data_IF_480813008753
#
_entry.id   IF_480813008753
#
_cell.length_a   1.000
_cell.length_b   1.000
_cell.length_c   1.000
_cell.angle_alpha   90.00
_cell.angle_beta   90.00
_cell.angle_gamma   90.00
#
_symmetry.space_group_name_H-M   'P 1'
#
loop_
_entity.id
_entity.type
_entity.pdbx_description
1 polymer ?
#
# COMPACT_ATOMS: atom_id res chain seq x y z
N UNK A 1 -13.94 -7.46 10.02
CA UNK A 1 -12.56 -7.06 10.26
C UNK A 1 -12.96 -6.44 8.22
N UNK A 2 -12.66 -7.40 7.55
CA UNK A 2 -12.86 -6.86 6.31
C UNK A 2 -13.75 -5.67 5.88
N UNK A 3 -15.40 -6.53 6.29
CA UNK A 3 -16.17 -5.56 6.00
C UNK A 3 -16.38 -4.00 6.45
N UNK A 4 -15.39 -3.96 7.23
CA UNK A 4 -15.54 -2.93 8.38
C UNK A 4 -14.37 -2.12 7.79
N UNK A 5 -13.38 -2.29 7.45
CA UNK A 5 -12.19 -1.96 6.42
C UNK A 5 -12.64 -1.31 5.46
N UNK A 6 -13.64 -2.01 4.79
CA UNK A 6 -14.56 -1.54 3.43
C UNK A 6 -15.14 -0.09 3.84
N UNK A 7 -16.21 -0.60 4.55
CA UNK A 7 -16.55 0.68 5.28
C UNK A 7 -16.06 1.85 5.78
N UNK A 8 -14.81 1.85 5.84
CA UNK A 8 -13.69 2.79 6.61
C UNK A 8 -13.61 3.64 5.09
N UNK A 9 -13.40 2.87 4.32
CA UNK A 9 -12.56 3.14 3.00
C UNK A 9 -14.02 3.80 1.85
N UNK A 10 -14.88 3.19 1.78
CA UNK A 10 -16.27 3.86 1.60
C UNK A 10 -16.87 5.24 1.98
N UNK A 11 -16.54 5.26 3.41
CA UNK A 11 -16.52 7.23 4.58
C UNK A 11 -15.67 7.80 3.73
N UNK A 12 -14.70 7.57 3.55
CA UNK A 12 -13.89 8.34 3.27
C UNK A 12 -13.83 8.29 2.02
N UNK A 13 -14.69 7.86 0.93
CA UNK A 13 -14.87 8.38 -0.75
C UNK A 13 -13.27 7.64 -1.06
N UNK A 14 -12.55 6.49 -0.49
CA UNK A 14 -11.28 5.75 -1.00
C UNK A 14 -11.67 5.07 -1.51
N UNK A 15 -12.74 4.03 -1.83
CA UNK A 15 -13.40 3.12 -3.08
C UNK A 15 -13.74 4.15 -4.28
N UNK A 16 -13.32 4.11 -5.04
CA UNK A 16 -13.53 4.56 -6.59
C UNK A 16 -14.36 3.83 -7.78
N UNK A 17 -15.51 3.87 -8.20
CA UNK A 17 -16.14 3.01 -8.98
C UNK A 17 -16.00 3.89 -10.47
N UNK A 18 -15.65 3.29 -11.44
CA UNK A 18 -15.57 3.54 -12.77
C UNK A 18 -14.83 2.96 -13.66
N UNK A 19 -14.13 3.70 -15.07
CA UNK A 19 -12.90 3.08 -15.77
C UNK A 19 -11.58 3.15 -15.66
N UNK A 20 -10.97 2.58 -14.86
CA UNK A 20 -9.58 2.26 -14.40
C UNK A 20 -8.37 1.68 -15.53
N UNK A 21 -7.38 2.51 -15.62
CA UNK A 21 -6.33 1.80 -15.78
C UNK A 21 -5.30 1.38 -15.40
N UNK A 22 -5.13 0.25 -15.02
CA UNK A 22 -4.01 0.23 -13.51
C UNK A 22 -2.69 0.06 -14.09
N UNK A 23 -1.78 0.01 -13.02
CA UNK A 23 -0.66 0.30 -13.80
C UNK A 23 -0.03 -1.44 -14.65
N UNK A 24 -0.88 -2.25 -14.19
CA UNK A 24 -0.08 -3.51 -14.93
C UNK A 24 -0.90 -3.86 -16.71
N UNK A 25 -1.84 -2.53 -16.85
CA UNK A 25 -2.11 -2.08 -18.13
C UNK A 25 -3.88 -2.88 -18.39
N UNK A 26 -4.18 -3.35 -17.51
CA UNK A 26 -5.50 -4.04 -17.28
C UNK A 26 -6.23 -3.11 -17.00
N UNK A 27 -7.55 -3.54 -17.18
CA UNK A 27 -8.93 -2.58 -17.05
C UNK A 27 -9.41 -2.39 -15.68
N UNK A 28 -9.68 -1.63 -14.85
CA UNK A 28 -10.95 -2.37 -13.89
C UNK A 28 -12.29 -1.43 -13.86
N UNK A 29 -13.54 -2.02 -13.06
CA UNK A 29 -14.23 -0.78 -12.36
C UNK A 29 -14.33 -0.61 -10.90
N UNK A 30 -13.72 -0.44 -10.38
CA UNK A 30 -12.92 -0.33 -9.07
C UNK A 30 -11.20 -0.08 -8.77
N UNK A 31 -10.78 1.32 -8.13
CA UNK A 31 -9.86 1.69 -7.78
C UNK A 31 -9.89 2.02 -6.41
N UNK A 32 -8.17 1.94 -5.57
CA UNK A 32 -8.75 2.24 -4.52
C UNK A 32 -7.75 3.48 -3.90
N UNK A 33 -7.84 4.69 -3.80
CA UNK A 33 -7.26 5.16 -3.37
C UNK A 33 -7.41 5.78 -1.61
N UNK A 34 -6.32 4.84 -1.50
CA UNK A 34 -6.02 5.06 0.23
C UNK A 34 -5.50 6.15 1.15
N UNK A 35 -5.18 6.97 -0.33
CA UNK A 35 -4.51 8.47 0.44
C UNK A 35 -6.23 9.18 0.63
N UNK A 36 -7.19 9.22 0.22
CA UNK A 36 -8.42 9.51 0.95
C UNK A 36 -8.48 9.50 2.15
N UNK A 37 -8.03 8.11 3.08
CA UNK A 37 -8.28 8.22 4.31
C UNK A 37 -7.48 8.58 4.93
N UNK A 38 -6.36 9.09 4.87
CA UNK A 38 -5.50 10.12 5.35
C UNK A 38 -6.07 11.85 5.68
N UNK A 39 -6.51 11.94 5.03
CA UNK A 39 -7.71 13.46 5.21
C UNK A 39 -8.82 13.18 6.82
N UNK A 40 -8.84 11.92 7.43
CA UNK A 40 -9.19 11.72 8.78
C UNK A 40 -8.72 11.13 9.58
N UNK A 41 -8.03 11.90 10.59
CA UNK A 41 -7.04 11.09 11.85
C UNK A 41 -7.53 9.76 12.41
N UNK A 42 -8.80 10.13 12.54
CA UNK A 42 -9.75 9.15 13.24
C UNK A 42 -9.70 7.92 12.64
N UNK A 43 -10.23 8.00 11.03
CA UNK A 43 -10.06 6.54 10.58
C UNK A 43 -8.62 6.01 10.25
N UNK A 44 -7.64 6.93 9.76
CA UNK A 44 -6.24 6.37 10.15
C UNK A 44 -5.65 5.90 11.42
N UNK A 45 -5.82 6.75 12.61
CA UNK A 45 -5.92 6.10 13.64
C UNK A 45 -6.47 4.70 14.04
N UNK A 46 -7.66 4.20 13.80
CA UNK A 46 -8.42 3.20 13.79
C UNK A 46 -7.77 2.06 12.73
N UNK A 47 -7.28 2.29 11.48
CA UNK A 47 -6.12 1.33 10.67
C UNK A 47 -5.30 1.58 10.98
N UNK A 48 -4.94 2.23 12.04
CA UNK A 48 -3.32 1.60 12.40
C UNK A 48 -3.03 0.95 13.71
N UNK A 49 -3.81 0.81 14.41
CA UNK A 49 -4.50 0.40 15.54
C UNK A 49 -5.01 -1.26 15.11
N UNK A 50 -5.66 -1.73 14.12
CA UNK A 50 -5.98 -2.78 13.03
C UNK A 50 -4.62 -3.15 12.79
N UNK A 51 -3.99 -2.47 11.83
CA UNK A 51 -2.70 -3.18 11.64
C UNK A 51 -1.40 -3.63 13.04
N UNK A 52 -1.22 -2.70 13.79
CA UNK A 52 -0.84 -3.02 15.01
C UNK A 52 -1.11 -4.54 15.53
N UNK A 53 -2.48 -4.39 15.88
CA UNK A 53 -2.94 -5.64 16.54
C UNK A 53 -3.01 -7.01 15.51
N UNK A 54 -2.57 -6.77 13.99
CA UNK A 54 -2.22 -7.64 13.53
C UNK A 54 -0.96 -8.18 13.45
N UNK A 55 -0.07 -7.33 13.88
CA UNK A 55 1.47 -7.27 13.87
C UNK A 55 1.89 -7.55 15.32
N UNK A 56 0.72 -8.13 15.94
CA UNK A 56 1.27 -8.01 17.79
C UNK A 56 1.77 -9.49 17.76
N UNK A 57 1.60 -10.65 17.16
CA UNK A 57 2.41 -12.26 17.46
C UNK A 57 3.35 -12.10 16.57
N UNK A 58 4.09 -10.38 15.87
CA UNK A 58 5.49 -10.95 15.25
C UNK A 58 6.74 -9.89 16.09
N UNK A 59 7.69 -10.45 16.46
CA UNK A 59 8.67 -9.64 16.91
C UNK A 59 9.51 -8.76 16.39
N UNK A 60 9.18 -7.78 16.46
CA UNK A 60 10.21 -6.44 15.44
C UNK A 60 10.35 -5.18 16.01
N UNK A 61 11.59 -4.52 15.78
CA UNK A 61 11.83 -2.89 15.96
C UNK A 61 11.55 -1.84 15.53
N UNK A 62 11.06 -1.67 14.06
CA UNK A 62 10.87 -1.00 13.52
C UNK A 62 10.27 -0.72 12.11
N UNK A 63 9.34 -0.11 11.65
CA UNK A 63 8.19 0.03 10.65
C UNK A 63 8.85 0.80 9.41
N UNK A 64 9.17 0.21 8.74
CA UNK A 64 9.85 0.79 7.28
C UNK A 64 8.28 1.31 6.45
N UNK A 65 8.21 2.33 5.85
CA UNK A 65 6.73 2.92 5.04
C UNK A 65 7.69 3.69 3.51
N UNK A 66 7.07 3.39 2.49
CA UNK A 66 7.57 3.86 1.33
C UNK A 66 6.92 4.52 1.45
N UNK A 67 7.79 5.95 0.67
CA UNK A 67 6.74 6.98 0.67
C UNK A 67 6.22 7.02 -1.03
N UNK A 68 4.92 7.61 -1.32
CA UNK A 68 4.39 8.78 -0.19
C UNK A 68 2.92 8.12 0.87
N UNK A 69 2.52 7.31 -0.42
CA UNK A 69 1.40 6.70 -0.31
C UNK A 69 1.28 5.75 1.80
N UNK A 70 2.57 5.18 2.04
CA UNK A 70 2.54 4.53 3.07
C UNK A 70 2.92 5.40 4.38
N UNK A 71 3.35 6.40 4.21
CA UNK A 71 4.27 7.30 5.02
C UNK A 71 3.06 7.18 6.10
N UNK A 72 2.01 8.24 6.23
CA UNK A 72 0.79 8.43 7.40
C UNK A 72 0.39 7.11 8.14
N UNK A 73 0.25 5.92 7.41
CA UNK A 73 -0.52 4.37 7.92
C UNK A 73 0.65 3.60 8.07
N UNK A 74 2.04 4.21 8.05
CA UNK A 74 3.40 3.49 8.40
C UNK A 74 3.40 3.96 10.11
N UNK A 75 3.35 5.66 9.72
CA UNK A 75 3.59 6.46 10.90
C UNK A 75 2.27 5.57 11.99
N UNK A 76 1.46 5.87 12.14
CA UNK A 76 -0.04 5.63 12.90
C UNK A 76 0.68 4.08 13.36
N UNK A 77 0.17 3.26 12.27
CA UNK A 77 0.83 1.91 12.87
C UNK A 77 2.16 1.64 13.74
N UNK A 78 3.04 2.20 13.71
CA UNK A 78 4.64 2.56 14.22
C UNK A 78 3.77 2.69 15.84
N UNK A 79 3.12 4.13 15.76
CA UNK A 79 2.65 4.74 17.17
C UNK A 79 1.67 3.64 18.09
N UNK A 80 1.03 3.25 17.51
CA UNK A 80 -0.19 2.31 17.99
C UNK A 80 0.67 0.77 18.45
N UNK A 81 1.82 0.57 17.75
CA UNK A 81 2.83 -0.39 18.18
C UNK A 81 3.53 -0.20 19.09
N UNK A 82 4.08 1.40 19.52
CA UNK A 82 5.06 1.25 20.03
C UNK A 82 6.34 1.38 19.63
N UNK A 83 6.43 1.77 18.31
CA UNK A 83 7.98 1.18 17.78
C UNK A 83 8.03 1.94 17.03
N UNK A 84 9.60 2.17 16.85
CA UNK A 84 9.98 3.15 15.86
C UNK A 84 9.91 3.39 14.26
N UNK A 85 9.65 4.45 13.70
CA UNK A 85 8.86 4.74 12.04
C UNK A 85 10.08 5.03 11.44
N UNK A 86 10.57 4.58 10.17
CA UNK A 86 11.67 5.07 8.90
C UNK A 86 10.51 4.99 7.58
N UNK A 87 10.96 5.95 6.77
CA UNK A 87 10.63 5.81 5.94
C UNK A 87 11.71 6.02 4.29
N UNK A 88 11.31 5.56 2.99
CA UNK A 88 12.29 5.34 1.89
C UNK A 88 11.46 6.44 0.83
N UNK A 89 11.90 6.98 0.38
CA UNK A 89 11.44 7.65 -0.58
C UNK A 89 11.96 7.70 -1.44
N UNK A 90 12.04 8.02 -3.21
CA UNK A 90 12.29 8.24 -4.19
C UNK A 90 13.17 9.24 -4.66
N UNK A 91 14.50 8.80 -4.61
CA UNK A 91 15.32 10.26 -5.66
C UNK A 91 15.97 9.80 -6.79
N UNK A 92 15.79 10.55 -7.86
CA UNK A 92 16.25 10.12 -9.12
C UNK A 92 15.66 8.83 -9.49
N UNK A 93 14.19 8.05 -9.25
CA UNK A 93 13.43 7.15 -9.74
C UNK A 93 14.37 6.09 -9.09
N UNK A 94 14.70 5.99 -7.57
CA UNK A 94 15.45 4.71 -6.86
C UNK A 94 14.78 4.48 -5.39
N UNK A 95 14.29 4.45 -5.28
CA UNK A 95 13.96 3.88 -3.97
C UNK A 95 15.41 3.84 -3.06
N UNK A 96 15.51 4.48 -1.79
CA UNK A 96 16.63 5.13 -0.70
C UNK A 96 15.92 5.45 0.25
N UNK A 97 16.42 4.74 1.80
CA UNK A 97 17.03 5.41 2.86
C UNK A 97 17.27 6.92 2.87
N UNK A 98 16.58 7.57 3.36
CA UNK A 98 17.54 8.89 3.56
C UNK A 98 17.30 9.91 4.70
N UNK A 99 17.74 11.04 4.85
CA UNK A 99 17.13 11.97 6.06
C UNK A 99 17.94 11.45 7.07
N UNK A 100 19.24 11.33 7.23
CA UNK A 100 19.87 10.46 8.17
C UNK A 100 19.46 9.63 8.87
N UNK A 101 18.54 8.39 8.69
CA UNK A 101 18.13 7.34 8.87
C UNK A 101 19.17 6.23 8.53
N UNK A 102 18.59 5.82 9.42
CA UNK A 102 20.08 4.40 10.10
C UNK A 102 19.04 3.02 10.43
N UNK A 103 19.57 2.23 9.90
CA UNK A 103 18.68 0.62 10.63
C UNK A 103 20.30 0.27 11.21
N UNK A 104 19.92 -0.95 12.46
CA UNK A 104 21.26 -1.58 12.41
C UNK A 104 21.16 -2.93 11.97
N UNK A 105 22.38 -3.91 11.55
CA UNK A 105 22.65 -5.22 11.27
C UNK A 105 22.02 -5.90 12.16
N UNK A 106 20.77 -6.74 11.65
CA UNK A 106 19.96 -8.05 12.33
C UNK A 106 18.91 -6.89 13.23
N UNK A 107 18.69 -5.78 13.10
CA UNK A 107 17.70 -4.87 12.89
C UNK A 107 15.64 -5.83 12.46
N UNK A 108 15.50 -6.00 13.76
CA UNK A 108 13.82 -6.28 12.67
C UNK A 108 12.74 -5.34 11.70
N UNK A 109 13.05 -5.66 11.04
CA UNK A 109 11.75 -4.64 10.25
C UNK A 109 10.76 -5.16 9.92
N UNK A 110 9.24 -4.62 9.73
CA UNK A 110 8.13 -4.47 9.50
C UNK A 110 8.27 -3.73 8.46
N UNK A 111 7.86 -3.88 6.64
CA UNK A 111 7.58 -2.87 6.06
C UNK A 111 6.00 -2.45 6.38
N UNK A 112 5.60 -1.52 6.00
CA UNK A 112 3.94 -0.87 5.82
C UNK A 112 3.66 -0.39 4.67
N UNK A 113 2.72 -0.87 3.62
CA UNK A 113 2.12 -0.49 2.44
C UNK A 113 0.65 -0.02 2.73
N UNK A 114 0.22 0.75 1.79
CA UNK A 114 -1.25 1.26 1.78
C UNK A 114 -2.18 -0.02 0.95
N UNK A 115 -1.45 -0.18 -0.27
CA UNK A 115 -1.98 -1.41 -1.29
C UNK A 115 -1.05 -1.95 -1.67
N UNK A 116 -1.06 -3.15 -1.92
CA UNK A 116 0.04 -4.05 -2.15
C UNK A 116 -0.97 -4.92 -3.39
N UNK A 117 -0.12 -5.06 -4.36
CA UNK A 117 -0.77 -5.30 -6.18
C UNK A 117 0.70 -6.35 -6.31
N UNK A 118 1.52 -6.05 -6.75
CA UNK A 118 2.77 -7.03 -7.59
C UNK A 118 3.95 -6.73 -6.50
N UNK A 119 3.57 -6.40 -5.51
CA UNK A 119 4.76 -6.06 -4.23
C UNK A 119 6.14 -6.30 -5.05
N UNK A 120 5.83 -4.71 -5.78
CA UNK A 120 6.97 -3.98 -6.77
C UNK A 120 7.74 -2.82 -5.35
N UNK A 121 6.85 -2.19 -4.89
CA UNK A 121 7.27 -1.26 -3.91
C UNK A 121 7.78 -1.81 -2.96
N UNK A 122 7.19 -3.16 -2.18
CA UNK A 122 8.00 -3.75 -1.33
C UNK A 122 9.36 -4.30 -1.66
N UNK A 123 9.82 -4.66 -2.65
CA UNK A 123 11.00 -5.20 -3.49
C UNK A 123 11.61 -4.35 -3.02
N UNK A 124 11.77 -2.83 -3.74
CA UNK A 124 12.61 -1.83 -3.96
C UNK A 124 12.41 -1.40 -2.55
N UNK A 125 11.72 -1.57 -1.69
CA UNK A 125 11.83 -0.70 -0.51
C UNK A 125 13.00 -1.90 0.62
N UNK A 126 12.91 -3.37 0.64
CA UNK A 126 14.01 -3.90 0.55
C UNK A 126 15.45 -3.66 0.08
N UNK A 127 15.48 -3.35 -1.19
CA UNK A 127 16.64 -3.21 -1.36
C UNK A 127 17.12 -1.74 -0.74
N UNK A 128 16.16 -0.79 -1.03
CA UNK A 128 16.79 0.51 -0.40
C UNK A 128 17.47 0.52 1.23
N UNK A 129 16.87 -0.94 2.18
CA UNK A 129 17.35 -0.84 3.50
C UNK A 129 18.59 -1.57 3.28
N UNK A 130 18.94 -2.51 2.27
CA UNK A 130 19.91 -3.70 2.19
C UNK A 130 21.28 -3.87 2.46
N UNK A 131 21.86 -2.41 2.49
CA UNK A 131 23.01 -2.30 2.69
C UNK A 131 23.41 -2.23 4.31
N UNK A 132 21.87 -1.69 5.10
CA UNK A 132 21.99 -2.30 6.89
C UNK A 132 22.18 -3.34 6.87
N UNK A 133 21.64 -4.12 6.32
CA UNK A 133 21.85 -5.82 6.50
C UNK A 133 20.62 -5.85 7.78
N UNK A 134 19.39 -5.49 7.62
CA UNK A 134 18.20 -5.92 8.13
C UNK A 134 17.63 -6.87 8.38
N UNK A 135 17.07 -7.85 9.54
CA UNK A 135 15.69 -8.73 9.02
C UNK A 135 14.30 -7.84 8.79
N UNK A 136 13.94 -8.70 7.66
CA UNK A 136 12.31 -8.39 7.30
C UNK A 136 11.57 -9.22 7.58
N UNK A 137 10.80 -9.13 8.89
CA UNK A 137 10.03 -10.45 9.86
C UNK A 137 8.98 -10.48 8.75
N UNK A 138 8.04 -9.20 8.27
CA UNK A 138 6.82 -9.29 8.01
C UNK A 138 6.33 -8.46 7.06
N UNK A 139 5.41 -7.68 6.16
CA UNK A 139 4.55 -6.85 5.30
C UNK A 139 3.62 -6.61 5.64
N UNK A 140 2.91 -5.28 6.50
CA UNK A 140 1.91 -5.13 6.73
C UNK A 140 1.12 -3.68 5.46
N UNK A 141 -0.04 -4.14 5.07
CA UNK A 141 -0.81 -3.11 4.58
C UNK A 141 -2.19 -3.23 4.85
N UNK A 142 -3.28 -2.09 4.53
CA UNK A 142 -4.73 -2.03 4.47
C UNK A 142 -5.13 -2.90 3.39
N UNK A 143 -4.90 -2.80 2.29
CA UNK A 143 -5.51 -3.61 1.48
C UNK A 143 -4.26 -4.72 0.33
N UNK A 144 -4.29 -5.68 0.35
CA UNK A 144 -4.02 -6.76 0.04
C UNK A 144 -4.83 -7.43 -1.41
N UNK A 145 -4.10 -7.34 -2.72
CA UNK A 145 -4.43 -7.07 -4.05
C UNK A 145 -3.29 -8.42 -4.91
N UNK A 146 -2.56 -9.17 -3.59
CA UNK A 146 -1.77 -9.98 -4.63
C UNK A 146 -2.25 -11.33 -4.78
N UNK A 147 -2.97 -11.83 -4.54
CA UNK A 147 -3.69 -12.95 -4.09
C UNK A 147 -3.07 -14.19 -3.74
N UNK A 148 -1.88 -14.01 -2.57
CA UNK A 148 -1.29 -14.76 -2.37
C UNK A 148 0.19 -14.94 -3.48
N UNK A 149 -0.10 -14.22 -4.37
CA UNK A 149 0.87 -14.70 -5.54
C UNK A 149 2.24 -13.79 -5.21
N UNK A 150 2.95 -13.87 -4.00
CA UNK A 150 4.05 -13.14 -3.18
C UNK A 150 4.79 -14.28 -2.12
N UNK A 151 6.37 -14.20 -2.32
CA UNK A 151 6.88 -15.09 -1.16
C UNK A 151 6.79 -14.28 0.15
N UNK A 152 6.09 -13.14 0.13
CA UNK A 152 6.18 -12.35 1.57
C UNK A 152 5.03 -12.79 2.25
N UNK A 153 4.98 -12.90 4.13
CA UNK A 153 4.56 -13.25 5.07
C UNK A 153 3.64 -11.36 4.84
N UNK A 154 2.63 -11.54 4.67
CA UNK A 154 1.39 -10.61 4.31
C UNK A 154 0.45 -10.10 5.62
N UNK A 155 0.63 -9.49 6.44
CA UNK A 155 -0.53 -9.32 7.18
C UNK A 155 -1.43 -7.98 6.64
N UNK A 156 -2.38 -8.27 6.23
CA UNK A 156 -3.30 -7.39 5.62
C UNK A 156 -4.94 -7.14 6.26
N UNK A 157 -4.99 -6.03 6.46
CA UNK A 157 -6.60 -5.95 7.12
C UNK A 157 -7.46 -6.15 6.20
N UNK A 158 -7.59 -5.95 4.57
CA UNK A 158 -8.58 -6.39 3.93
C UNK A 158 -7.62 -7.49 2.46
N UNK A 159 -8.06 -8.49 2.53
CA UNK A 159 -7.72 -8.94 0.94
C UNK A 159 -8.35 -8.95 0.00
N UNK A 160 -8.47 -8.92 -1.21
CA UNK A 160 -9.63 -8.47 -2.33
C UNK A 160 -9.31 -8.49 -3.82
N UNK A 161 -9.85 -9.47 -4.68
CA UNK A 161 -9.66 -10.05 -5.82
C UNK A 161 -10.55 -8.63 -6.63
N UNK A 162 -10.13 -7.49 -7.07
CA UNK A 162 -10.87 -7.00 -8.15
C UNK A 162 -11.30 -7.55 -9.37
N UNK A 163 -11.96 -7.19 -9.94
CA UNK A 163 -12.65 -7.96 -11.36
C UNK A 163 -11.68 -6.90 -12.25
N UNK A 164 -10.55 -7.45 -13.31
CA UNK A 164 -9.45 -6.52 -14.14
C UNK A 164 -10.26 -7.38 -15.37
N UNK A 165 -9.77 -7.02 -16.56
CA UNK A 165 -10.73 -7.10 -17.83
C UNK A 165 -9.46 -6.80 -19.14
N UNK A 166 -8.78 -7.09 -19.50
CA UNK A 166 -7.88 -7.00 -20.33
C UNK A 166 -8.09 -5.76 -21.44
N UNK A 167 -7.50 -4.77 -21.67
CA UNK A 167 -7.52 -3.85 -22.66
C UNK A 167 -8.83 -4.00 -24.02
N UNK A 168 -8.58 -5.00 -24.70
CA UNK A 168 -9.30 -5.45 -26.13
C UNK A 168 -10.45 -6.65 -25.54
N UNK A 169 -11.13 -7.31 -24.06
CA UNK A 169 -11.87 -7.17 -24.10
C UNK A 169 -12.36 -6.89 -22.34
N UNK A 170 -12.49 -5.62 -22.69
CA UNK A 170 -12.89 -5.07 -21.44
C UNK A 170 -14.45 -4.58 -22.15
N UNK A 171 -15.21 -4.96 -20.99
CA UNK A 171 -16.87 -4.77 -21.07
C UNK A 171 -16.83 -2.89 -20.83
N UNK A 172 -16.43 -2.57 -20.21
CA UNK A 172 -16.45 -0.77 -20.12
C UNK A 172 -15.57 0.13 -21.27
N UNK A 173 -15.10 -0.76 -22.27
CA UNK A 173 -14.70 -0.12 -22.92
C UNK A 173 -15.25 -0.08 -23.82
N UNK A 174 -16.30 -1.31 -24.38
CA UNK A 174 -17.16 -2.01 -25.63
C UNK A 174 -18.46 -1.12 -25.14
N UNK A 175 -18.61 -0.61 -23.71
CA UNK A 175 -19.82 0.60 -23.17
C UNK A 175 -19.51 1.91 -23.23
N UNK A 176 -18.09 2.43 -24.12
CA UNK A 176 -17.72 3.58 -24.11
C UNK A 176 -17.47 4.54 -22.92
N UNK A 177 -17.35 3.95 -22.02
CA UNK A 177 -17.35 4.47 -20.51
C UNK A 177 -15.60 5.32 -20.65
N UNK A 178 -15.36 6.24 -21.01
CA UNK A 178 -14.24 7.01 -20.55
C UNK A 178 -13.26 6.34 -19.23
N UNK A 179 -11.68 5.56 -19.50
CA UNK A 179 -11.10 5.59 -19.30
C UNK A 179 -9.76 6.42 -18.37
N UNK A 180 -10.06 6.09 -17.06
CA UNK A 180 -8.63 7.07 -16.05
C UNK A 180 -7.79 6.08 -15.65
N UNK A 181 -6.62 6.87 -15.74
CA UNK A 181 -5.14 6.26 -15.56
C UNK A 181 -5.04 7.15 -13.67
N UNK A 182 -5.52 6.58 -12.72
CA UNK A 182 -5.46 7.48 -11.08
C UNK A 182 -3.87 6.63 -10.70
N UNK A 183 -3.18 7.98 -9.39
CA UNK A 183 -2.29 7.02 -9.26
C UNK A 183 -1.16 8.19 -9.46
N UNK A 184 -0.09 8.19 -8.37
CA UNK A 184 0.59 9.41 -8.09
C UNK A 184 1.49 9.91 -8.77
N UNK A 185 1.39 9.41 -10.31
CA UNK A 185 2.31 10.21 -11.37
C UNK A 185 0.80 11.61 -12.35
N UNK A 186 -0.06 11.52 -11.81
CA UNK A 186 -1.56 12.39 -12.04
C UNK A 186 -2.28 11.54 -12.80
N UNK A 187 -3.02 12.74 -12.18
CA UNK A 187 -4.52 12.07 -13.45
C UNK A 187 -4.29 12.52 -14.81
N UNK A 188 -3.78 11.47 -15.98
CA UNK A 188 -4.28 11.38 -16.79
C UNK A 188 -5.64 10.74 -17.60
N UNK A 189 -6.33 11.76 -18.42
CA UNK A 189 -7.18 11.36 -18.83
C UNK A 189 -6.54 10.64 -20.42
N UNK A 190 -6.98 9.04 -20.14
CA UNK A 190 -6.06 8.18 -21.46
C UNK A 190 -7.18 8.27 -22.79
N UNK A 191 -7.23 8.74 -23.24
CA UNK A 191 -7.73 9.27 -24.62
C UNK A 191 -8.23 7.88 -24.99
N UNK A 192 -9.57 7.20 -25.44
CA UNK A 192 -9.69 6.40 -26.05
C UNK A 192 -9.31 6.25 -27.43
#
# INVERSE_FOLDING_TARGET
MANEVLNLLEKAQGVLHGHFCLTSGLHSDIYFQCAKLYQYPDITEELGKKLAEKLSDIEFDTIVAPAIGAVIIGYETAKQAKKRNLFVERKDGIMQLRRGYSLKKGEKVVIIEDVITTARTIKETMEAIKEFEPEVVAVGCIVDRTKGQTPYNIKSLMQIEPVVYEPNDCPLCKDGIPIVKPGSRGEEKVKA
#
